data_IF_530282438898
#
_entry.id   IF_530282438898
#
_cell.length_a   1.000
_cell.length_b   1.000
_cell.length_c   1.000
_cell.angle_alpha   90.00
_cell.angle_beta   90.00
_cell.angle_gamma   90.00
#
_symmetry.space_group_name_H-M   'P 1'
#
loop_
_entity.id
_entity.type
_entity.pdbx_description
1 polymer ?
#
# COMPACT_ATOMS: atom_id res chain seq x y z
N UNK A 1 -31.92 -6.61 -62.63
CA UNK A 1 -31.03 -5.68 -61.15
C UNK A 1 -30.84 -6.73 -60.57
N UNK A 2 -29.66 -7.02 -59.77
CA UNK A 2 -29.11 -7.88 -58.78
C UNK A 2 -29.69 -7.34 -57.27
N UNK A 3 -29.78 -8.44 -56.73
CA UNK A 3 -30.33 -8.41 -54.90
C UNK A 3 -29.08 -7.96 -54.84
N UNK A 4 -28.52 -6.59 -53.47
CA UNK A 4 -27.45 -6.50 -52.71
C UNK A 4 -27.85 -6.57 -51.39
N UNK A 5 -28.04 -7.96 -50.92
CA UNK A 5 -28.40 -8.39 -49.51
C UNK A 5 -27.10 -8.05 -48.86
N UNK A 6 -26.67 -6.82 -48.41
CA UNK A 6 -25.71 -6.39 -47.11
C UNK A 6 -25.79 -7.55 -46.12
N UNK A 7 -24.89 -8.40 -45.74
CA UNK A 7 -25.21 -9.44 -44.75
C UNK A 7 -24.25 -8.70 -43.57
N UNK A 8 -24.85 -7.61 -42.95
CA UNK A 8 -24.07 -7.24 -41.74
C UNK A 8 -23.98 -8.11 -40.25
N UNK A 9 -22.83 -8.76 -40.75
CA UNK A 9 -22.71 -9.50 -39.69
C UNK A 9 -22.37 -9.04 -38.20
N UNK A 10 -23.55 -9.83 -37.21
CA UNK A 10 -23.54 -8.92 -35.88
C UNK A 10 -22.48 -9.04 -35.08
N UNK A 11 -22.57 -8.36 -34.73
CA UNK A 11 -20.85 -7.87 -33.67
C UNK A 11 -20.99 -9.01 -32.70
N UNK A 12 -19.96 -9.71 -32.29
CA UNK A 12 -19.67 -10.51 -31.14
C UNK A 12 -20.11 -10.41 -29.76
N UNK A 13 -21.36 -10.26 -29.28
CA UNK A 13 -21.86 -10.04 -28.36
C UNK A 13 -21.14 -10.86 -27.04
N UNK A 14 -20.07 -11.74 -27.38
CA UNK A 14 -19.68 -12.30 -26.71
C UNK A 14 -18.60 -12.69 -25.60
N UNK A 15 -17.82 -11.38 -25.74
CA UNK A 15 -16.49 -11.31 -25.23
C UNK A 15 -16.54 -10.00 -23.93
N UNK A 16 -16.97 -9.07 -23.96
CA UNK A 16 -17.51 -7.88 -22.79
C UNK A 16 -18.12 -8.50 -21.35
N UNK A 17 -18.77 -10.09 -21.06
CA UNK A 17 -18.94 -10.34 -20.30
C UNK A 17 -18.35 -11.01 -19.50
N UNK A 18 -17.29 -11.77 -20.19
CA UNK A 18 -15.95 -12.63 -19.89
C UNK A 18 -14.86 -11.34 -19.39
N UNK A 19 -14.52 -10.59 -20.14
CA UNK A 19 -13.96 -9.17 -19.84
C UNK A 19 -14.24 -8.74 -18.69
N UNK A 20 -15.21 -8.01 -18.39
CA UNK A 20 -16.13 -7.62 -16.96
C UNK A 20 -15.85 -8.51 -15.51
N UNK A 21 -16.18 -10.02 -15.54
CA UNK A 21 -15.67 -10.41 -14.81
C UNK A 21 -14.80 -10.69 -14.37
N UNK A 22 -13.54 -11.06 -15.15
CA UNK A 22 -11.89 -10.95 -14.96
C UNK A 22 -11.64 -10.12 -14.16
N UNK A 23 -11.67 -8.60 -14.52
CA UNK A 23 -11.81 -7.66 -14.13
C UNK A 23 -12.32 -6.90 -12.68
N UNK A 24 -13.26 -7.55 -12.05
CA UNK A 24 -13.94 -7.98 -11.20
C UNK A 24 -12.97 -8.50 -9.97
N UNK A 25 -12.73 -9.47 -10.61
CA UNK A 25 -11.88 -10.29 -9.81
C UNK A 25 -10.61 -10.28 -9.68
N UNK A 26 -10.11 -9.77 -10.29
CA UNK A 26 -8.38 -9.02 -9.91
C UNK A 26 -8.44 -7.80 -9.07
N UNK A 27 -10.08 -6.69 -9.52
CA UNK A 27 -9.61 -5.65 -8.19
C UNK A 27 -9.85 -6.63 -7.26
N UNK A 28 -10.71 -7.80 -6.58
CA UNK A 28 -10.83 -7.96 -5.75
C UNK A 28 -9.99 -8.56 -4.88
N UNK A 29 -9.10 -9.21 -5.94
CA UNK A 29 -7.67 -10.09 -5.35
C UNK A 29 -7.03 -8.87 -5.17
N UNK A 30 -6.78 -8.38 -5.88
CA UNK A 30 -6.06 -6.43 -5.39
C UNK A 30 -6.32 -6.20 -3.96
N UNK A 31 -7.12 -5.98 -3.44
CA UNK A 31 -7.59 -5.39 -2.51
C UNK A 31 -7.25 -6.07 -1.21
N UNK A 32 -7.33 -7.88 -1.33
CA UNK A 32 -6.69 -8.74 -0.31
C UNK A 32 -5.51 -8.21 -0.33
N UNK A 33 -4.94 -8.31 -0.77
CA UNK A 33 -3.07 -8.13 -1.31
C UNK A 33 -2.52 -7.11 -0.67
N UNK A 34 -3.52 -5.98 -1.16
CA UNK A 34 -3.23 -4.74 -0.46
C UNK A 34 -3.87 -5.07 0.84
N UNK A 35 -4.43 -5.21 1.78
CA UNK A 35 -4.64 -5.34 2.95
C UNK A 35 -3.59 -6.08 3.50
N UNK A 36 -2.94 -7.38 3.09
CA UNK A 36 -2.04 -8.07 3.46
C UNK A 36 -0.74 -7.59 3.69
N UNK A 37 -0.51 -7.20 2.51
CA UNK A 37 0.61 -5.84 2.49
C UNK A 37 1.33 -4.84 3.04
N UNK A 38 0.11 -4.11 3.63
CA UNK A 38 -0.32 -3.09 4.54
C UNK A 38 0.84 -3.93 6.23
N UNK A 39 -0.15 -5.34 6.34
CA UNK A 39 -0.15 -5.42 7.33
C UNK A 39 1.26 -6.26 8.06
N UNK A 40 1.96 -6.92 6.67
CA UNK A 40 3.09 -7.43 6.67
C UNK A 40 3.97 -5.94 6.49
N UNK A 41 4.12 -4.70 6.15
CA UNK A 41 4.47 -3.57 6.56
C UNK A 41 4.85 -3.07 7.82
N UNK A 42 3.75 -3.21 8.66
CA UNK A 42 3.70 -2.88 9.92
C UNK A 42 4.75 -3.97 10.70
N UNK A 43 4.70 -5.02 10.23
CA UNK A 43 5.93 -6.07 10.92
C UNK A 43 7.11 -5.65 10.76
N UNK A 44 7.32 -5.51 8.98
CA UNK A 44 8.76 -5.34 8.71
C UNK A 44 8.74 -3.80 9.94
N UNK A 45 8.29 -2.99 9.92
CA UNK A 45 8.83 -1.57 10.83
C UNK A 45 8.76 -1.91 12.61
N UNK A 46 8.12 -2.88 12.75
CA UNK A 46 8.61 -3.63 14.05
C UNK A 46 9.66 -4.34 14.19
N UNK A 47 9.88 -5.10 13.12
CA UNK A 47 11.52 -6.17 12.96
C UNK A 47 12.37 -4.55 12.62
N UNK A 48 11.84 -3.82 12.12
CA UNK A 48 13.20 -2.24 11.75
C UNK A 48 13.55 -1.79 13.01
N UNK A 49 12.19 -1.69 14.40
CA UNK A 49 12.56 -0.76 15.36
C UNK A 49 13.42 -2.03 16.07
N UNK A 50 13.21 -3.16 16.38
CA UNK A 50 13.82 -3.74 17.12
C UNK A 50 15.47 -4.17 16.94
N UNK A 51 15.79 -4.42 15.19
CA UNK A 51 16.99 -4.24 14.47
C UNK A 51 17.97 -3.15 15.26
N UNK A 52 17.17 -1.85 15.55
CA UNK A 52 18.04 -1.03 15.92
C UNK A 52 18.40 -0.95 17.46
N UNK A 53 16.94 -1.33 17.85
CA UNK A 53 17.23 -1.85 19.82
C UNK A 53 18.87 -2.52 19.70
N UNK A 54 18.65 -3.84 18.64
CA UNK A 54 19.98 -4.44 18.97
C UNK A 54 21.21 -3.77 18.46
N UNK A 55 21.18 -3.02 17.72
CA UNK A 55 21.94 -2.01 17.40
C UNK A 55 22.87 -0.84 18.41
N UNK A 56 21.49 -0.93 19.58
CA UNK A 56 22.02 -0.05 20.42
C UNK A 56 22.20 -0.72 22.23
N UNK A 57 21.79 -1.44 21.90
CA UNK A 57 22.05 -2.29 23.38
C UNK A 57 22.65 -3.55 23.52
N UNK A 58 23.01 -3.71 22.11
CA UNK A 58 23.42 -5.29 22.37
C UNK A 58 24.54 -5.49 21.45
N UNK A 59 24.91 -5.04 20.27
CA UNK A 59 26.00 -5.00 19.44
C UNK A 59 25.88 -3.80 18.43
N UNK A 60 26.64 -3.00 18.35
CA UNK A 60 26.58 -1.94 17.48
C UNK A 60 27.10 -2.31 15.66
N UNK A 61 27.86 -4.01 15.76
CA UNK A 61 27.43 -3.97 14.48
C UNK A 61 26.25 -4.85 13.36
N UNK A 62 25.17 -4.64 14.35
CA UNK A 62 23.36 -4.50 13.65
C UNK A 62 23.40 -3.81 13.13
N UNK A 63 23.93 -2.55 13.13
CA UNK A 63 23.27 -1.40 12.67
C UNK A 63 23.38 -1.72 10.43
N UNK A 64 24.36 -2.61 10.43
CA UNK A 64 24.81 -3.52 9.31
C UNK A 64 23.33 -4.14 8.67
N UNK A 65 22.59 -5.19 9.88
CA UNK A 65 21.87 -5.23 9.62
C UNK A 65 20.27 -4.69 9.43
N UNK A 66 20.26 -3.46 10.22
CA UNK A 66 19.09 -2.59 10.48
C UNK A 66 19.02 -1.59 9.26
N UNK A 67 20.21 -1.01 8.37
CA UNK A 67 20.19 -0.33 7.50
C UNK A 67 19.73 -1.52 6.11
N UNK A 68 20.60 -2.63 5.83
CA UNK A 68 20.23 -3.41 4.71
C UNK A 68 18.99 -3.68 5.05
N UNK A 69 18.20 -4.14 6.48
CA UNK A 69 16.63 -4.68 6.02
C UNK A 69 15.91 -3.13 5.26
N UNK A 70 16.36 -2.17 5.78
CA UNK A 70 15.42 -1.09 5.43
C UNK A 70 15.18 -0.70 4.30
N UNK A 71 15.92 -1.01 3.33
CA UNK A 71 15.86 -1.33 1.75
C UNK A 71 14.14 -1.71 1.84
N UNK A 72 14.28 -2.93 2.35
CA UNK A 72 12.84 -3.94 1.77
C UNK A 72 11.39 -2.46 2.52
N UNK A 73 11.83 -2.44 3.68
CA UNK A 73 10.72 -1.09 3.96
C UNK A 73 9.88 -0.32 2.55
N UNK A 74 11.11 0.30 1.79
CA UNK A 74 11.26 1.28 1.12
C UNK A 74 10.58 0.28 -0.11
N UNK A 75 10.75 -0.61 -0.65
CA UNK A 75 10.35 -1.53 -1.90
C UNK A 75 8.38 -2.01 -1.35
N UNK A 76 8.55 -2.42 -0.29
CA UNK A 76 6.80 -2.78 -0.08
C UNK A 76 6.33 -1.84 -0.01
N UNK A 77 6.57 -0.77 0.70
CA UNK A 77 5.63 0.92 0.68
C UNK A 77 5.36 1.57 -0.60
N UNK A 78 6.41 1.40 -1.40
CA UNK A 78 6.35 1.19 -3.19
C UNK A 78 5.27 0.16 -3.65
N UNK A 79 4.86 -1.04 -3.73
CA UNK A 79 4.02 -1.85 -4.10
C UNK A 79 2.78 -1.60 -3.13
N UNK A 80 2.79 -1.48 -1.87
CA UNK A 80 1.44 -0.82 -1.38
C UNK A 80 0.95 0.28 -2.12
N UNK A 81 1.60 1.11 -3.19
CA UNK A 81 1.45 2.17 -3.50
C UNK A 81 0.38 1.42 -4.83
N UNK A 82 1.15 0.88 -5.50
CA UNK A 82 1.27 0.35 -6.70
C UNK A 82 -0.14 -0.28 -6.65
N UNK A 83 -0.23 -1.10 -5.81
CA UNK A 83 -1.09 -1.78 -5.48
C UNK A 83 -2.49 -0.93 -5.38
N UNK A 84 -2.42 -0.05 -4.50
CA UNK A 84 -3.67 0.62 -4.46
C UNK A 84 -4.46 1.37 -5.51
N UNK A 85 -3.65 1.46 -6.81
CA UNK A 85 -3.96 1.77 -7.69
C UNK A 85 -4.66 0.69 -8.62
N UNK A 86 -3.93 -0.72 -8.63
CA UNK A 86 -4.53 -1.69 -9.38
C UNK A 86 -6.19 -2.62 -8.23
N UNK A 87 -6.13 -1.62 -7.11
CA UNK A 87 -6.99 -2.37 -6.46
C UNK A 87 -8.42 -1.51 -6.68
N UNK A 88 -8.11 0.03 -7.50
CA UNK A 88 -9.31 0.86 -7.44
C UNK A 88 -9.70 1.08 -6.21
N UNK A 89 -8.47 1.63 -5.56
CA UNK A 89 -8.66 2.31 -4.21
C UNK A 89 -8.88 3.88 -4.31
N UNK A 90 -9.69 4.55 -3.35
CA UNK A 90 -10.14 6.13 -3.51
C UNK A 90 -9.03 6.83 -2.58
N UNK A 91 -8.95 8.03 -3.87
CA UNK A 91 -7.52 9.12 -3.58
C UNK A 91 -7.06 8.95 -2.24
N UNK A 92 -7.99 9.06 -0.98
CA UNK A 92 -7.34 9.42 -0.06
C UNK A 92 -6.55 8.49 0.49
N UNK A 93 -6.52 6.94 -0.05
CA UNK A 93 -5.70 6.11 0.48
C UNK A 93 -4.71 6.20 -0.15
N UNK A 94 -4.80 6.38 -1.74
CA UNK A 94 -3.60 6.50 -2.49
C UNK A 94 -2.57 7.92 -1.68
N UNK A 95 -3.13 8.39 -1.52
CA UNK A 95 -2.31 9.81 -0.61
C UNK A 95 -1.46 9.59 0.45
N UNK A 96 -2.32 8.38 1.69
CA UNK A 96 -1.87 8.34 2.31
C UNK A 96 -0.29 7.42 2.19
N UNK A 97 -0.71 6.10 1.34
CA UNK A 97 -0.05 5.40 0.93
C UNK A 97 1.42 5.85 0.01
N UNK A 98 1.14 6.81 -0.43
CA UNK A 98 2.39 7.73 -0.85
C UNK A 98 2.79 8.57 0.45
N UNK A 99 1.90 9.16 1.21
CA UNK A 99 2.53 9.63 2.47
C UNK A 99 3.33 8.72 3.63
N UNK A 100 3.47 7.48 3.56
CA UNK A 100 3.76 6.53 3.91
C UNK A 100 5.73 6.33 3.57
N UNK A 101 5.89 6.65 1.98
CA UNK A 101 7.11 7.01 1.46
C UNK A 101 7.63 8.04 1.57
N UNK A 102 7.02 9.08 1.90
CA UNK A 102 7.27 10.35 2.10
C UNK A 102 7.58 10.53 3.58
N UNK A 103 7.34 9.74 4.91
CA UNK A 103 7.79 9.45 6.18
C UNK A 103 9.01 8.78 6.04
N UNK A 104 9.41 7.84 5.31
CA UNK A 104 10.52 7.26 5.08
C UNK A 104 11.91 7.65 4.54
N UNK A 105 11.48 8.22 3.46
CA UNK A 105 12.46 8.84 2.97
C UNK A 105 12.91 10.36 4.15
N UNK A 106 12.18 10.98 4.80
CA UNK A 106 12.24 11.65 6.28
C UNK A 106 13.23 10.71 6.83
N UNK A 107 12.58 9.45 6.88
CA UNK A 107 13.68 8.84 8.21
C UNK A 107 15.30 8.93 7.55
N UNK A 108 15.35 8.78 6.25
CA UNK A 108 16.28 8.17 5.78
C UNK A 108 17.88 9.77 5.65
N UNK A 109 16.67 10.92 5.54
CA UNK A 109 17.39 12.43 5.58
C UNK A 109 17.48 12.66 7.10
N UNK A 110 16.82 12.26 7.79
CA UNK A 110 16.89 12.83 9.69
C UNK A 110 18.08 11.69 10.37
N UNK A 111 18.63 10.24 9.74
CA UNK A 111 19.43 9.16 9.99
C UNK A 111 20.76 9.91 9.76
N UNK A 112 20.81 10.57 8.32
CA UNK A 112 21.96 10.91 7.74
C UNK A 112 22.55 12.85 8.36
N UNK A 113 22.00 13.49 9.21
CA UNK A 113 21.90 14.63 8.97
C UNK A 113 23.61 15.01 10.10
N UNK A 114 24.51 15.89 9.87
CA UNK A 114 25.43 15.95 10.62
C UNK A 114 25.31 16.06 12.08
N UNK A 115 26.01 15.77 13.24
CA UNK A 115 25.84 15.94 14.67
C UNK A 115 25.78 16.94 14.91
N UNK A 116 26.68 18.62 14.52
CA UNK A 116 25.95 19.29 15.07
C UNK A 116 24.67 20.27 14.86
N UNK A 117 23.69 19.29 14.06
CA UNK A 117 22.49 19.63 14.55
C UNK A 117 21.18 18.00 14.67
N UNK A 118 22.18 17.23 15.84
CA UNK A 118 21.84 16.16 16.08
C UNK A 118 20.19 16.30 16.98
N UNK A 119 19.56 17.02 16.89
CA UNK A 119 18.22 17.25 17.24
C UNK A 119 17.27 16.62 16.50
N UNK A 120 17.41 17.19 15.32
CA UNK A 120 16.92 16.77 14.13
C UNK A 120 16.91 15.06 13.91
N UNK A 121 17.85 14.97 13.52
CA UNK A 121 18.49 13.39 13.90
C UNK A 121 17.86 12.50 14.84
N UNK A 122 17.54 13.21 16.02
CA UNK A 122 16.95 12.23 17.08
C UNK A 122 15.00 12.38 16.77
N UNK A 123 14.77 12.74 15.45
CA UNK A 123 13.20 13.04 15.03
C UNK A 123 13.32 11.45 14.46
N UNK A 124 14.49 10.95 13.76
CA UNK A 124 14.24 9.69 13.43
C UNK A 124 13.34 8.39 14.09
N UNK A 125 13.05 7.82 15.56
CA UNK A 125 12.65 7.13 16.54
C UNK A 125 11.03 7.69 16.27
N UNK A 126 10.41 8.87 16.14
CA UNK A 126 9.24 10.05 16.05
C UNK A 126 8.75 9.36 14.91
N UNK A 127 9.45 9.47 13.88
CA UNK A 127 8.67 9.51 12.14
C UNK A 127 9.26 8.08 12.17
N UNK A 128 9.45 6.96 12.56
CA UNK A 128 9.05 5.48 13.02
C UNK A 128 7.89 5.41 13.53
N UNK A 129 7.47 5.64 14.23
CA UNK A 129 6.00 5.32 15.13
C UNK A 129 5.31 6.36 14.09
N UNK A 130 5.56 7.51 13.69
CA UNK A 130 4.61 7.92 12.88
C UNK A 130 3.98 7.00 11.97
N UNK A 131 5.71 6.19 11.18
CA UNK A 131 4.90 5.38 10.71
C UNK A 131 4.32 4.09 10.45
N UNK A 132 4.60 3.65 11.65
CA UNK A 132 3.68 2.42 12.23
C UNK A 132 2.46 2.94 12.49
N UNK A 133 1.92 4.13 13.19
CA UNK A 133 0.51 4.31 13.59
C UNK A 133 -0.22 4.93 11.91
N UNK A 134 0.58 5.18 11.37
CA UNK A 134 0.19 5.46 9.85
C UNK A 134 -0.52 4.51 9.09
N UNK A 135 0.51 3.43 9.22
CA UNK A 135 0.27 1.85 8.47
C UNK A 135 -0.88 1.67 8.79
N UNK A 136 -1.32 1.20 10.38
CA UNK A 136 -2.17 0.82 10.85
C UNK A 136 -3.45 1.66 10.75
N UNK A 137 -3.38 2.93 10.68
CA UNK A 137 -4.66 3.72 10.42
C UNK A 137 -5.12 3.21 9.08
N UNK A 138 -4.19 2.39 7.84
CA UNK A 138 -4.81 2.07 6.69
C UNK A 138 -5.36 1.46 6.69
N UNK A 139 -5.12 0.10 7.69
CA UNK A 139 -5.48 -1.32 7.68
C UNK A 139 -6.95 -0.82 8.09
N UNK A 140 -7.69 -0.46 9.31
CA UNK A 140 -8.90 0.10 9.89
C UNK A 140 -9.88 0.86 8.77
N UNK A 141 -9.42 1.94 8.47
CA UNK A 141 -10.34 2.63 7.08
C UNK A 141 -10.03 1.81 6.15
N UNK A 142 -9.87 1.13 5.45
CA UNK A 142 -9.99 -0.08 4.29
C UNK A 142 -11.14 -1.23 5.15
N UNK A 143 -11.60 -1.50 6.27
CA UNK A 143 -12.28 -2.24 6.56
C UNK A 143 -14.09 -1.54 6.87
N UNK A 144 -13.82 -0.50 7.13
CA UNK A 144 -14.65 0.45 7.22
C UNK A 144 -15.78 0.72 5.56
N UNK A 145 -15.05 1.30 4.78
CA UNK A 145 -15.72 1.71 3.91
C UNK A 145 -16.01 -0.02 2.63
N UNK A 146 -15.07 -0.76 3.02
CA UNK A 146 -15.75 -2.05 2.28
C UNK A 146 -17.61 -2.42 3.24
N UNK A 147 -17.42 -2.36 4.22
CA UNK A 147 -19.11 -2.79 4.98
C UNK A 147 -19.85 -1.36 4.55
N UNK A 148 -19.41 -0.06 4.32
CA UNK A 148 -20.95 0.64 4.07
C UNK A 148 -21.12 0.51 2.93
N UNK A 149 -20.04 0.25 2.19
CA UNK A 149 -20.52 -0.12 0.68
C UNK A 149 -21.61 -1.28 0.35
N UNK A 150 -21.06 -2.20 1.05
CA UNK A 150 -21.85 -3.73 0.75
C UNK A 150 -23.23 -3.48 1.68
N UNK A 151 -23.66 -2.43 3.07
CA UNK A 151 -24.85 -2.03 3.36
C UNK A 151 -25.81 -1.34 2.32
N UNK A 152 -25.04 -0.15 1.85
CA UNK A 152 -25.76 0.36 0.51
C UNK A 152 -26.18 -0.10 -0.46
N UNK A 153 -25.60 -1.43 -1.36
CA UNK A 153 -25.98 -2.29 -1.95
C UNK A 153 -26.98 -3.48 -1.66
N UNK A 154 -27.65 -3.57 -0.68
CA UNK A 154 -28.01 -4.31 -0.01
C UNK A 154 -29.68 -3.68 0.06
N UNK A 155 -30.00 -2.37 0.68
CA UNK A 155 -30.54 -1.38 0.38
C UNK A 155 -31.57 -0.68 -0.51
N UNK A 156 -30.33 -1.00 -1.94
CA UNK A 156 -30.83 -0.87 -3.14
C UNK A 156 -31.61 -1.87 -3.56
N UNK A 157 -31.78 -2.73 -2.96
CA UNK A 157 -32.60 -4.59 -3.79
C UNK A 157 -33.70 -4.83 -3.21
N UNK A 158 -33.94 -3.52 -2.16
CA UNK A 158 -35.49 -4.38 -1.46
C UNK A 158 -36.20 -2.91 -2.13
#
# INVERSE_FOLDING_TARGET
MSNLSLNRGKPDVGDHSKEKTNLSRLVVGARIAFKAMVRIFAICILIQVFLAGLALFWDSSQWVSHTVFARLLIIVSILILLISFIARLPHSIRLRSAGLIGIIILMAVSAKLPSGIGYISALHPVLALMLFFGTMSLTRKTNEKIKVKKQESKEQDV
#
